data_IF_636982887648
#
_entry.id   IF_636982887648
#
_cell.length_a   1.000
_cell.length_b   1.000
_cell.length_c   1.000
_cell.angle_alpha   90.00
_cell.angle_beta   90.00
_cell.angle_gamma   90.00
#
_symmetry.space_group_name_H-M   'P 1'
#
loop_
_entity.id
_entity.type
_entity.pdbx_description
1 polymer ?
#
# COMPACT_ATOMS: atom_id res chain seq x y z
N UNK A 1 -23.12 20.41 13.56
CA UNK A 1 -23.39 19.38 13.77
C UNK A 1 -23.49 18.53 15.11
N UNK A 2 -24.88 18.05 15.09
CA UNK A 2 -24.92 16.89 16.13
C UNK A 2 -24.28 15.54 15.82
N UNK A 3 -23.99 14.94 17.49
CA UNK A 3 -23.58 13.56 17.72
C UNK A 3 -23.90 12.65 16.77
N UNK A 4 -24.78 12.34 16.48
CA UNK A 4 -25.58 11.60 15.63
C UNK A 4 -25.46 11.83 14.22
N UNK A 5 -25.14 13.16 13.84
CA UNK A 5 -25.13 13.41 11.93
C UNK A 5 -23.76 12.88 11.94
N UNK A 6 -22.96 13.04 12.60
CA UNK A 6 -21.22 12.98 13.13
C UNK A 6 -21.27 11.39 13.02
N UNK A 7 -22.03 10.45 13.58
CA UNK A 7 -22.26 8.98 13.68
C UNK A 7 -22.59 8.39 12.59
N UNK A 8 -23.37 8.59 11.90
CA UNK A 8 -24.06 8.69 10.01
C UNK A 8 -22.89 8.67 9.21
N UNK A 9 -22.05 9.92 9.44
CA UNK A 9 -20.57 10.00 8.17
C UNK A 9 -19.41 9.16 8.48
N UNK A 10 -19.38 9.04 10.17
CA UNK A 10 -18.55 7.93 10.30
C UNK A 10 -19.07 6.18 10.65
N UNK A 11 -20.25 6.16 10.21
CA UNK A 11 -20.76 4.53 10.07
C UNK A 11 -19.58 3.62 9.78
N UNK A 12 -18.37 3.74 8.46
CA UNK A 12 -17.84 2.32 8.78
C UNK A 12 -16.78 2.58 9.54
N UNK A 13 -16.06 3.68 10.22
CA UNK A 13 -15.26 3.71 11.52
C UNK A 13 -16.12 2.87 12.63
N UNK A 14 -17.44 3.11 13.17
CA UNK A 14 -18.30 2.79 13.72
C UNK A 14 -18.33 1.53 13.26
N UNK A 15 -19.22 1.08 12.86
CA UNK A 15 -19.42 -0.49 12.37
C UNK A 15 -18.04 -1.20 12.72
N UNK A 16 -16.85 -0.63 11.91
CA UNK A 16 -15.33 -1.25 11.87
C UNK A 16 -14.99 -1.35 14.01
N UNK A 17 -15.32 -0.49 14.48
CA UNK A 17 -15.23 -0.52 16.07
C UNK A 17 -16.32 -1.63 16.73
N UNK A 18 -17.29 -1.97 16.15
CA UNK A 18 -18.39 -2.82 17.03
C UNK A 18 -17.42 -3.99 16.52
N UNK A 19 -17.46 -4.43 14.99
CA UNK A 19 -17.07 -5.67 14.70
C UNK A 19 -15.40 -5.77 15.32
N UNK A 20 -14.72 -5.09 15.77
CA UNK A 20 -13.60 -5.55 16.22
C UNK A 20 -13.81 -5.75 18.16
N UNK A 21 -14.87 -4.98 19.06
CA UNK A 21 -15.52 -5.46 19.70
C UNK A 21 -16.12 -6.57 19.83
N UNK A 22 -16.91 -7.18 18.64
CA UNK A 22 -17.69 -8.73 18.50
C UNK A 22 -16.17 -9.26 18.31
N UNK A 23 -15.16 -9.17 17.58
CA UNK A 23 -14.14 -10.46 17.54
C UNK A 23 -13.74 -10.63 18.39
N UNK A 24 -13.09 -9.86 19.26
CA UNK A 24 -12.27 -9.64 20.78
C UNK A 24 -13.63 -10.67 21.52
N UNK A 25 -14.45 -10.49 21.41
CA UNK A 25 -15.45 -11.38 22.41
C UNK A 25 -15.70 -13.02 22.04
N UNK A 26 -15.64 -12.91 20.74
CA UNK A 26 -16.00 -14.24 20.09
C UNK A 26 -15.21 -14.99 19.15
N UNK A 27 -13.48 -14.59 19.79
CA UNK A 27 -13.02 -14.98 18.89
C UNK A 27 -12.41 -16.53 18.70
N UNK A 28 -12.33 -16.98 20.35
CA UNK A 28 -11.84 -18.17 20.73
C UNK A 28 -13.28 -18.99 20.28
N UNK A 29 -14.29 -19.01 20.12
CA UNK A 29 -15.67 -19.63 19.64
C UNK A 29 -15.95 -19.47 18.04
N UNK A 30 -15.11 -18.21 17.35
CA UNK A 30 -15.02 -18.72 15.54
C UNK A 30 -13.61 -19.50 15.42
N UNK A 31 -12.97 -19.87 16.42
CA UNK A 31 -12.04 -20.86 16.00
C UNK A 31 -12.16 -21.98 16.22
N UNK A 32 -13.23 -22.36 16.93
CA UNK A 32 -13.72 -24.13 17.75
C UNK A 32 -14.72 -23.74 16.77
N UNK A 33 -15.37 -23.28 16.48
CA UNK A 33 -16.55 -23.48 15.73
C UNK A 33 -15.97 -23.93 13.94
N UNK A 34 -14.90 -23.97 13.36
CA UNK A 34 -14.04 -25.30 12.81
C UNK A 34 -13.71 -23.84 11.70
N UNK A 35 -12.78 -24.58 10.44
CA UNK A 35 -12.09 -23.61 9.45
C UNK A 35 -12.93 -22.84 8.87
N UNK A 36 -14.14 -23.53 8.32
CA UNK A 36 -15.38 -22.92 7.11
C UNK A 36 -15.58 -21.46 8.08
N UNK A 37 -16.07 -21.44 9.60
CA UNK A 37 -16.90 -20.37 10.18
C UNK A 37 -15.45 -19.36 10.28
N UNK A 38 -14.33 -19.91 10.39
CA UNK A 38 -12.50 -18.88 10.50
C UNK A 38 -12.90 -17.97 9.27
N UNK A 39 -12.67 -18.73 7.72
CA UNK A 39 -12.77 -18.14 6.58
C UNK A 39 -13.96 -17.02 6.45
N UNK A 40 -14.93 -17.34 6.85
CA UNK A 40 -16.25 -16.31 6.89
C UNK A 40 -15.52 -15.34 7.47
N UNK A 41 -15.10 -15.35 8.74
CA UNK A 41 -15.12 -14.33 9.72
C UNK A 41 -13.93 -13.46 9.01
N UNK A 42 -12.54 -14.27 8.80
CA UNK A 42 -11.46 -12.97 7.94
C UNK A 42 -12.16 -12.76 6.41
N UNK A 43 -13.19 -13.27 5.83
CA UNK A 43 -13.38 -12.55 4.74
C UNK A 43 -14.46 -11.23 5.23
N UNK A 44 -15.46 -11.16 6.05
CA UNK A 44 -15.80 -10.33 6.70
C UNK A 44 -14.95 -9.34 7.15
N UNK A 45 -13.65 -9.57 7.90
CA UNK A 45 -13.21 -8.48 8.43
C UNK A 45 -12.40 -7.83 7.61
N UNK A 46 -11.75 -8.68 6.25
CA UNK A 46 -11.08 -7.51 4.97
C UNK A 46 -12.03 -6.80 4.51
N UNK A 47 -13.35 -7.31 4.23
CA UNK A 47 -14.77 -6.21 4.13
C UNK A 47 -14.47 -5.11 4.83
N UNK A 48 -14.40 -5.16 6.12
CA UNK A 48 -15.02 -4.18 6.94
C UNK A 48 -13.42 -3.34 6.89
N UNK A 49 -12.66 -3.64 7.03
CA UNK A 49 -11.15 -3.03 7.11
C UNK A 49 -11.20 -2.53 5.76
N UNK A 50 -11.37 -2.95 4.54
CA UNK A 50 -11.75 -2.09 3.10
C UNK A 50 -12.53 -0.67 3.41
N UNK A 51 -13.87 -1.07 4.24
CA UNK A 51 -14.57 0.24 4.31
C UNK A 51 -14.09 1.46 5.12
N UNK A 52 -13.18 0.96 6.28
CA UNK A 52 -13.03 1.66 7.10
C UNK A 52 -11.13 2.39 6.52
N UNK A 53 -10.30 1.94 5.81
CA UNK A 53 -9.51 2.28 5.32
C UNK A 53 -10.28 3.80 3.98
N UNK A 54 -11.06 3.34 3.33
CA UNK A 54 -11.34 4.08 2.40
C UNK A 54 -12.09 5.40 3.08
N UNK A 55 -12.37 5.00 4.54
CA UNK A 55 -13.04 6.40 5.47
C UNK A 55 -11.60 6.88 5.90
N UNK A 56 -10.29 6.47 6.12
CA UNK A 56 -9.47 7.15 6.50
C UNK A 56 -8.69 7.75 5.17
N UNK A 57 -8.80 7.13 4.45
CA UNK A 57 -8.16 7.77 3.10
C UNK A 57 -9.39 9.24 3.09
N UNK A 58 -10.48 9.11 2.98
CA UNK A 58 -11.13 10.67 2.64
C UNK A 58 -10.58 11.59 3.97
N UNK A 59 -10.30 11.19 4.84
CA UNK A 59 -9.74 12.36 6.27
C UNK A 59 -8.38 12.36 5.73
N UNK A 60 -7.75 11.76 4.87
CA UNK A 60 -6.53 12.31 4.71
C UNK A 60 -6.66 13.38 3.72
N UNK A 61 -7.34 12.82 2.10
CA UNK A 61 -7.80 13.75 1.61
C UNK A 61 -8.21 15.25 2.13
N UNK A 62 -9.47 15.47 2.41
CA UNK A 62 -9.84 16.54 3.80
C UNK A 62 -8.25 17.52 3.85
N UNK A 63 -7.78 16.67 4.72
CA UNK A 63 -6.41 17.82 5.11
C UNK A 63 -5.26 17.66 4.11
N UNK A 64 -5.59 16.94 3.59
CA UNK A 64 -4.45 17.31 2.17
C UNK A 64 -4.92 18.81 1.49
N UNK A 65 -5.98 18.50 0.99
CA UNK A 65 -6.81 19.87 0.25
C UNK A 65 -6.87 21.30 1.27
N UNK A 66 -6.68 21.01 2.36
CA UNK A 66 -6.56 22.32 3.16
C UNK A 66 -5.34 22.52 3.11
N UNK A 67 -3.80 21.68 2.91
CA UNK A 67 -2.91 22.31 3.12
C UNK A 67 -2.29 22.49 1.79
N UNK A 68 -2.23 22.11 0.66
CA UNK A 68 -2.24 22.19 -1.17
C UNK A 68 -1.30 21.38 -1.23
N UNK A 69 -0.67 21.52 -2.64
CA UNK A 69 0.29 20.61 -3.05
C UNK A 69 1.54 21.39 -2.98
N UNK A 70 2.86 21.18 -2.54
CA UNK A 70 3.06 19.37 -2.23
C UNK A 70 2.81 18.72 -1.54
N UNK A 71 2.38 19.80 -0.44
CA UNK A 71 2.58 19.34 1.28
C UNK A 71 0.87 17.99 1.87
N UNK A 72 0.50 18.71 0.60
CA UNK A 72 -1.27 17.38 0.83
C UNK A 72 -0.89 16.36 0.10
N UNK A 73 -0.11 16.14 -0.65
CA UNK A 73 0.38 14.99 -1.40
C UNK A 73 1.19 14.31 -0.87
N UNK A 74 2.33 14.66 0.50
CA UNK A 74 2.52 13.98 1.65
C UNK A 74 2.29 13.50 2.28
N UNK A 75 0.82 14.35 2.98
CA UNK A 75 -0.24 14.03 4.08
C UNK A 75 -0.80 12.68 3.55
N UNK A 76 -1.28 12.41 2.47
CA UNK A 76 -2.02 11.37 1.64
C UNK A 76 -0.60 10.06 1.90
N UNK A 77 0.34 10.64 1.37
CA UNK A 77 1.36 9.19 1.34
C UNK A 77 2.01 8.87 2.79
N UNK A 78 2.34 10.09 3.28
CA UNK A 78 2.42 9.15 4.96
C UNK A 78 1.51 8.78 5.90
N UNK A 79 -0.18 8.91 5.47
CA UNK A 79 -1.78 8.63 6.05
C UNK A 79 -1.07 6.81 5.78
N UNK A 80 -1.23 6.51 4.35
CA UNK A 80 -1.20 5.13 3.85
C UNK A 80 -0.22 4.50 4.26
N UNK A 81 0.90 4.97 4.32
CA UNK A 81 2.43 4.58 4.80
C UNK A 81 2.09 4.29 6.32
N UNK A 82 1.40 4.74 7.30
CA UNK A 82 1.10 5.18 8.25
C UNK A 82 -0.20 3.63 9.22
N UNK A 83 -0.95 3.56 7.82
CA UNK A 83 -1.96 1.93 8.13
C UNK A 83 -0.74 1.03 7.86
N UNK A 84 0.15 0.86 7.07
CA UNK A 84 0.65 -0.37 6.80
C UNK A 84 1.40 -0.85 7.42
N UNK A 85 2.64 0.37 8.07
CA UNK A 85 3.31 0.40 9.43
C UNK A 85 2.68 -0.17 10.62
N UNK A 86 1.54 0.32 10.93
CA UNK A 86 1.05 0.40 12.26
C UNK A 86 0.36 -1.67 11.88
N UNK A 87 -0.86 -1.65 10.97
CA UNK A 87 -0.81 -3.14 10.51
C UNK A 87 0.41 -4.12 11.01
N UNK A 88 1.30 -4.19 9.99
CA UNK A 88 2.25 -5.05 10.12
C UNK A 88 2.72 -4.79 11.75
N UNK A 89 2.87 -4.13 12.73
CA UNK A 89 3.62 -3.80 14.27
C UNK A 89 2.66 -4.64 14.51
N UNK A 90 1.30 -4.49 14.81
CA UNK A 90 0.37 -4.74 15.39
C UNK A 90 0.20 -6.36 14.98
N UNK A 91 0.14 -6.85 13.89
CA UNK A 91 0.47 -8.44 13.56
C UNK A 91 1.64 -9.37 14.32
N UNK A 92 2.76 -8.37 13.85
CA UNK A 92 4.35 -9.00 14.83
C UNK A 92 3.81 -8.94 15.73
N UNK A 93 3.17 -8.55 16.72
CA UNK A 93 2.80 -8.55 17.87
C UNK A 93 2.68 -9.62 18.92
N UNK A 94 1.18 -10.18 17.76
CA UNK A 94 0.61 -11.47 18.40
C UNK A 94 1.00 -12.45 17.67
N UNK A 95 1.55 -13.03 16.48
CA UNK A 95 2.72 -13.95 15.96
C UNK A 95 3.56 -13.50 15.14
N UNK A 96 4.84 -14.22 15.60
CA UNK A 96 6.29 -13.78 14.71
C UNK A 96 6.16 -14.41 13.92
N UNK A 97 5.88 -14.10 12.86
CA UNK A 97 6.41 -14.62 11.43
C UNK A 97 7.58 -13.53 11.16
N UNK A 98 9.05 -13.76 10.93
CA UNK A 98 9.98 -13.35 11.00
C UNK A 98 10.13 -12.89 9.44
N UNK A 99 9.28 -13.16 8.30
CA UNK A 99 9.19 -12.72 7.38
C UNK A 99 7.93 -12.35 7.12
N UNK A 100 7.24 -11.63 7.63
CA UNK A 100 5.59 -11.04 7.62
C UNK A 100 6.20 -9.69 6.82
N UNK A 101 6.96 -8.82 7.34
CA UNK A 101 7.31 -7.79 7.01
C UNK A 101 7.39 -7.50 5.38
N UNK A 102 9.07 -8.39 5.02
CA UNK A 102 9.49 -8.80 3.94
C UNK A 102 7.93 -8.96 2.52
N UNK A 103 7.49 -10.22 3.30
CA UNK A 103 6.22 -10.58 2.32
C UNK A 103 5.64 -9.62 1.91
N UNK A 104 4.95 -8.65 3.37
CA UNK A 104 3.84 -7.69 3.06
C UNK A 104 4.56 -6.52 2.05
N UNK A 105 6.11 -6.16 2.17
CA UNK A 105 6.59 -5.19 1.48
C UNK A 105 6.41 -5.63 -0.02
N UNK A 106 6.95 -6.97 -0.34
CA UNK A 106 7.16 -7.40 -1.27
C UNK A 106 5.32 -7.71 -2.46
N UNK A 107 4.68 -8.01 -1.70
CA UNK A 107 3.05 -8.04 -2.24
C UNK A 107 2.79 -6.43 -2.27
N UNK A 108 2.94 -5.64 -1.63
CA UNK A 108 2.72 -4.39 -2.09
C UNK A 108 2.96 -3.98 -3.28
N UNK A 109 4.55 -4.45 -3.48
CA UNK A 109 4.88 -3.87 -4.45
C UNK A 109 4.39 -4.37 -5.76
N UNK A 110 4.67 -5.77 -5.91
CA UNK A 110 3.59 -6.99 -7.14
C UNK A 110 2.52 -6.16 -7.07
N UNK A 111 1.30 -5.59 -5.83
CA UNK A 111 -0.04 -5.65 -6.49
C UNK A 111 -0.06 -3.69 -7.20
N UNK A 112 0.91 -3.00 -6.66
CA UNK A 112 1.01 -1.73 -7.09
C UNK A 112 1.41 -1.48 -8.56
N UNK A 113 2.85 -2.37 -8.93
CA UNK A 113 3.14 -1.96 -10.29
C UNK A 113 2.43 -2.79 -10.98
N UNK A 114 2.30 -4.13 -10.37
CA UNK A 114 1.57 -5.00 -11.61
C UNK A 114 -0.17 -5.44 -11.72
N UNK A 115 -0.60 -5.03 -9.81
CA UNK A 115 -1.65 -4.76 -10.13
C UNK A 115 -2.58 -3.44 -10.77
N UNK A 116 -2.49 -2.68 -9.92
CA UNK A 116 -2.81 -1.29 -10.26
C UNK A 116 -2.16 -0.49 -11.56
N UNK A 117 -1.22 -0.33 -11.92
CA UNK A 117 -0.79 0.05 -12.51
C UNK A 117 -1.16 -0.82 -14.20
N UNK A 118 -0.64 -2.01 -14.02
CA UNK A 118 -1.22 -3.03 -15.05
C UNK A 118 -2.49 -3.53 -15.47
N UNK A 119 -3.87 -3.43 -14.54
CA UNK A 119 -4.78 -3.34 -14.52
C UNK A 119 -5.62 -1.63 -15.00
N UNK A 120 -5.32 -0.57 -14.35
CA UNK A 120 -5.37 0.65 -14.60
C UNK A 120 -4.68 0.79 -16.15
N UNK A 121 -3.52 0.43 -16.56
CA UNK A 121 -3.20 0.37 -18.41
C UNK A 121 -4.18 -0.50 -19.26
N UNK A 122 -4.01 -1.47 -18.61
CA UNK A 122 -4.81 -2.57 -19.42
C UNK A 122 -6.49 -1.91 -19.58
N UNK A 123 -7.33 -1.45 -18.15
CA UNK A 123 -8.93 -1.34 -18.99
C UNK A 123 -8.33 0.84 -19.47
N UNK A 124 -7.52 1.34 -19.51
CA UNK A 124 -7.38 2.70 -19.71
C UNK A 124 -7.11 2.47 -21.50
N UNK A 125 -6.15 1.69 -21.55
CA UNK A 125 -5.76 1.18 -22.83
C UNK A 125 -6.61 0.79 -23.99
N UNK A 126 -7.58 -0.35 -23.65
CA UNK A 126 -8.64 -0.47 -23.96
C UNK A 126 -9.43 0.17 -24.22
N UNK A 127 -9.70 1.37 -23.43
CA UNK A 127 -10.66 2.05 -23.77
C UNK A 127 -9.99 3.68 -24.75
N UNK A 128 -8.87 3.97 -24.50
CA UNK A 128 -8.50 5.12 -25.51
C UNK A 128 -7.48 4.74 -26.06
N UNK A 129 -6.55 3.88 -26.35
CA UNK A 129 -5.59 3.76 -26.96
C UNK A 129 -4.70 4.07 -26.16
N UNK A 130 -3.38 4.63 -26.91
CA UNK A 130 -2.73 5.22 -26.23
C UNK A 130 -2.62 6.37 -24.70
N UNK A 131 -2.43 6.09 -23.52
CA UNK A 131 -2.56 7.46 -22.81
C UNK A 131 -0.99 7.66 -22.28
N UNK A 132 -1.17 9.56 -22.53
CA UNK A 132 0.06 10.16 -21.64
C UNK A 132 0.52 10.06 -21.01
N UNK A 133 1.78 10.24 -20.40
CA UNK A 133 1.90 10.33 -19.36
C UNK A 133 3.42 11.01 -18.87
N UNK A 134 4.22 11.88 -18.00
CA UNK A 134 5.77 12.18 -18.04
C UNK A 134 6.43 11.09 -17.77
N UNK A 135 7.82 10.90 -18.63
CA UNK A 135 8.17 9.59 -18.62
C UNK A 135 9.39 9.78 -17.51
N UNK A 136 9.45 10.78 -17.25
CA UNK A 136 10.77 11.69 -16.37
C UNK A 136 10.15 11.18 -14.78
N UNK A 137 8.82 10.89 -14.43
CA UNK A 137 8.10 10.33 -12.99
C UNK A 137 8.67 8.51 -13.23
N UNK A 138 8.53 8.35 -14.09
CA UNK A 138 8.42 6.76 -14.12
C UNK A 138 9.94 6.04 -14.20
N UNK A 139 10.60 7.06 -14.92
CA UNK A 139 12.38 6.54 -14.39
C UNK A 139 12.52 7.35 -13.36
N UNK A 140 12.05 8.07 -12.29
CA UNK A 140 12.83 8.38 -10.98
C UNK A 140 12.12 7.50 -10.60
N UNK A 141 11.02 6.93 -10.39
CA UNK A 141 10.54 6.28 -9.47
C UNK A 141 11.05 4.59 -9.36
N UNK A 142 11.03 4.21 -10.84
CA UNK A 142 11.84 3.22 -11.15
C UNK A 142 12.89 2.54 -10.45
N UNK A 143 14.22 4.04 -10.77
CA UNK A 143 15.51 3.91 -10.61
C UNK A 143 15.58 3.88 -8.78
N UNK A 144 14.59 4.49 -8.17
CA UNK A 144 14.69 4.69 -6.74
C UNK A 144 14.16 3.68 -6.43
N UNK A 145 12.96 2.92 -6.79
CA UNK A 145 12.08 1.33 -6.24
C UNK A 145 13.05 0.65 -6.29
N UNK A 146 13.85 0.36 -7.44
CA UNK A 146 15.24 -0.68 -7.67
C UNK A 146 16.23 -0.40 -6.81
N UNK A 147 17.00 1.02 -6.28
CA UNK A 147 17.67 1.06 -5.71
C UNK A 147 17.02 0.56 -4.01
N UNK A 148 16.07 1.17 -3.44
CA UNK A 148 15.38 0.67 -2.72
C UNK A 148 15.47 -1.09 -1.73
N UNK A 149 14.43 -1.48 -2.76
CA UNK A 149 14.83 -2.47 -2.60
C UNK A 149 15.76 -3.36 -2.87
N UNK A 150 16.78 -3.23 -3.65
CA UNK A 150 18.09 -3.44 -4.06
C UNK A 150 18.88 -3.71 -2.59
N UNK A 151 19.07 -2.52 -2.24
CA UNK A 151 19.98 -2.47 -0.51
C UNK A 151 18.70 -3.09 0.22
N UNK A 152 17.54 -3.13 0.70
CA UNK A 152 16.97 -3.31 1.91
C UNK A 152 16.64 -4.58 1.56
N UNK A 153 16.05 -4.97 0.78
CA UNK A 153 15.66 -6.63 0.52
C UNK A 153 16.52 -7.76 -0.68
N UNK A 154 17.54 -6.99 -1.17
CA UNK A 154 18.09 -8.14 -1.94
C UNK A 154 19.58 -8.30 -1.25
N UNK A 155 20.17 -7.19 -0.98
CA UNK A 155 21.47 -7.22 -0.67
C UNK A 155 21.81 -8.22 0.66
N UNK A 156 20.57 -7.77 1.67
CA UNK A 156 20.66 -8.30 3.05
C UNK A 156 20.99 -9.63 2.84
N UNK A 157 20.55 -10.43 2.06
CA UNK A 157 20.88 -12.11 1.64
C UNK A 157 22.39 -12.41 1.84
N UNK A 158 23.11 -11.05 1.08
CA UNK A 158 24.67 -11.92 1.40
C UNK A 158 25.24 -11.23 2.51
N UNK A 159 24.89 -10.57 3.65
CA UNK A 159 24.93 -10.15 4.59
C UNK A 159 25.09 -11.12 5.76
N UNK A 160 26.57 -11.50 6.28
CA UNK A 160 26.54 -12.49 7.95
C UNK A 160 25.65 -12.00 8.87
N UNK A 161 25.34 -13.19 9.13
CA UNK A 161 24.17 -13.33 10.29
C UNK A 161 24.47 -12.62 11.57
N UNK A 162 25.79 -12.41 12.05
CA UNK A 162 26.75 -11.76 12.82
C UNK A 162 26.85 -9.73 12.64
N UNK A 163 26.86 -9.41 11.76
CA UNK A 163 26.44 -8.28 11.45
C UNK A 163 25.06 -7.95 10.97
N UNK A 164 24.16 -8.05 10.99
CA UNK A 164 22.72 -7.45 10.64
C UNK A 164 22.50 -6.30 11.18
N UNK A 165 22.91 -5.68 12.36
CA UNK A 165 23.15 -4.94 13.24
C UNK A 165 23.56 -3.41 12.46
N UNK A 166 24.79 -3.76 11.96
CA UNK A 166 25.48 -2.66 11.03
C UNK A 166 24.80 -2.71 9.36
N UNK A 167 24.27 -3.31 9.54
CA UNK A 167 23.89 -3.43 7.89
C UNK A 167 22.43 -2.98 8.18
N UNK A 168 21.16 -3.09 8.74
CA UNK A 168 20.63 -2.65 9.48
C UNK A 168 20.50 -0.65 9.61
N UNK A 169 21.41 -0.48 10.40
CA UNK A 169 21.35 0.67 10.70
C UNK A 169 21.93 1.60 9.32
N UNK A 170 22.89 0.59 8.28
CA UNK A 170 23.30 1.76 6.79
C UNK A 170 21.85 1.56 6.25
N UNK A 171 20.77 0.47 6.25
CA UNK A 171 19.88 0.58 5.32
C UNK A 171 18.75 1.56 6.15
N UNK A 172 18.57 1.69 7.15
CA UNK A 172 18.11 3.00 8.15
C UNK A 172 18.38 4.25 7.22
N UNK A 173 19.58 4.81 7.54
CA UNK A 173 20.33 5.89 7.02
C UNK A 173 20.39 6.32 5.69
N UNK A 174 20.35 4.80 4.25
CA UNK A 174 20.38 4.97 3.74
C UNK A 174 18.59 5.27 2.80
N UNK A 175 17.59 5.07 3.44
CA UNK A 175 16.44 4.79 2.92
C UNK A 175 15.87 6.51 3.53
N UNK A 176 15.99 6.88 4.59
CA UNK A 176 16.13 8.53 5.55
C UNK A 176 16.51 9.08 4.08
N UNK A 177 18.07 9.14 4.08
CA UNK A 177 18.74 9.88 2.61
C UNK A 177 18.45 9.62 1.33
N UNK A 178 17.61 8.93 0.86
CA UNK A 178 16.85 8.50 -0.34
C UNK A 178 15.73 9.74 -0.19
N UNK A 179 14.53 9.13 1.28
CA UNK A 179 13.02 9.65 1.13
C UNK A 179 13.54 11.39 1.45
N UNK A 180 14.58 11.89 2.26
CA UNK A 180 14.95 13.07 1.88
C UNK A 180 15.28 13.71 0.92
N UNK A 181 16.09 12.98 -0.05
CA UNK A 181 16.35 13.63 -1.80
C UNK A 181 15.06 13.52 -2.22
N UNK A 182 14.17 12.31 -2.29
CA UNK A 182 12.68 12.31 -2.75
C UNK A 182 12.13 13.65 -2.49
N UNK A 183 11.51 13.91 -0.90
CA UNK A 183 10.55 14.95 -0.39
C UNK A 183 11.54 16.45 -1.01
N UNK A 184 12.83 16.46 -1.05
CA UNK A 184 13.77 17.41 -1.66
C UNK A 184 12.77 18.11 -3.14
N UNK A 185 12.73 16.87 -4.06
CA UNK A 185 12.38 16.83 -5.47
C UNK A 185 11.25 17.24 -5.51
N UNK A 186 10.22 16.25 -4.77
CA UNK A 186 8.78 16.52 -4.77
C UNK A 186 8.27 18.24 -4.16
N UNK A 187 8.77 18.79 -3.47
CA UNK A 187 8.38 20.19 -3.37
C UNK A 187 9.41 21.34 -3.65
N UNK A 188 10.39 21.03 -4.02
CA UNK A 188 11.17 22.07 -4.44
C UNK A 188 11.43 22.10 -6.35
N UNK A 189 12.25 22.28 -6.72
CA UNK A 189 12.41 22.66 -8.64
C UNK A 189 11.79 21.58 -9.88
N UNK A 190 11.78 20.62 -8.82
CA UNK A 190 11.39 19.21 -9.84
C UNK A 190 10.24 18.78 -9.49
N UNK A 191 9.19 19.34 -8.88
CA UNK A 191 7.77 19.03 -9.09
C UNK A 191 7.38 18.54 -10.40
N UNK A 192 7.98 19.57 -11.19
CA UNK A 192 7.16 19.12 -12.93
C UNK A 192 7.27 17.75 -12.57
N UNK A 193 8.53 16.74 -12.19
CA UNK A 193 8.57 15.42 -12.40
C UNK A 193 7.45 14.72 -11.93
N UNK A 194 6.62 15.04 -11.35
CA UNK A 194 5.10 14.32 -10.45
C UNK A 194 3.84 14.90 -10.80
N UNK A 195 4.60 15.98 -12.20
CA UNK A 195 2.74 16.42 -12.46
C UNK A 195 2.89 16.39 -13.63
N UNK A 196 1.48 16.06 -14.69
CA UNK A 196 1.33 16.06 -15.85
C UNK A 196 -0.09 17.38 -16.19
N UNK A 197 0.28 18.46 -16.90
CA UNK A 197 -0.77 18.83 -17.62
C UNK A 197 -1.82 18.59 -18.84
N UNK A 198 -2.47 17.52 -18.11
CA UNK A 198 -3.14 17.32 -18.74
C UNK A 198 -3.83 18.31 -20.34
N UNK A 199 -4.18 17.99 -21.54
CA UNK A 199 -4.62 18.96 -22.38
C UNK A 199 -6.40 19.01 -22.00
N UNK A 200 -6.92 20.23 -21.78
CA UNK A 200 -7.76 20.87 -21.18
C UNK A 200 -9.07 20.19 -22.03
N UNK A 201 -9.53 18.93 -21.89
CA UNK A 201 -10.98 18.37 -22.00
C UNK A 201 -11.39 18.32 -20.52
N UNK A 202 -12.45 19.29 -20.77
CA UNK A 202 -13.42 19.92 -19.41
C UNK A 202 -12.72 19.68 -18.25
N UNK A 203 -12.21 20.74 -17.97
CA UNK A 203 -12.37 21.34 -16.61
C UNK A 203 -13.76 21.74 -16.58
N UNK A 204 -14.92 20.92 -16.35
CA UNK A 204 -15.85 21.91 -15.23
C UNK A 204 -15.21 22.21 -14.59
N UNK A 205 -15.67 23.54 -14.75
CA UNK A 205 -15.30 24.05 -13.30
C UNK A 205 -16.43 23.31 -12.21
N UNK A 206 -16.08 22.72 -11.52
CA UNK A 206 -16.50 22.35 -10.53
C UNK A 206 -17.19 23.83 -9.49
N UNK A 207 -17.71 24.19 -9.87
CA UNK A 207 -18.44 25.62 -9.46
C UNK A 207 -18.00 25.07 -7.81
N UNK A 208 -17.29 26.24 -7.24
CA UNK A 208 -16.98 26.10 -5.95
C UNK A 208 -18.07 25.99 -5.11
N UNK A 209 -18.93 25.13 -4.79
CA UNK A 209 -20.33 25.43 -4.44
C UNK A 209 -20.86 24.20 -3.75
N UNK A 210 -20.47 24.40 -2.65
CA UNK A 210 -21.30 23.74 -1.63
C UNK A 210 -20.66 22.09 -0.79
N UNK A 211 -20.34 22.37 0.23
CA UNK A 211 -19.93 21.60 1.05
C UNK A 211 -18.42 21.16 1.15
N UNK A 212 -17.49 22.04 1.42
CA UNK A 212 -16.19 22.08 2.07
C UNK A 212 -16.93 21.90 3.78
N UNK A 213 -17.11 21.06 4.03
CA UNK A 213 -17.37 21.00 5.31
C UNK A 213 -16.29 21.13 6.03
N UNK A 214 -16.60 22.41 7.50
CA UNK A 214 -15.90 23.20 7.82
C UNK A 214 -15.37 22.01 9.35
N UNK A 215 -14.91 20.89 8.80
CA UNK A 215 -14.28 19.73 9.25
C UNK A 215 -12.98 20.33 10.01
N UNK A 216 -13.04 20.37 10.93
CA UNK A 216 -11.74 20.91 11.66
C UNK A 216 -10.90 19.84 11.79
N UNK A 217 -9.36 20.42 11.43
CA UNK A 217 -8.25 19.82 10.65
C UNK A 217 -7.57 18.49 11.92
N UNK A 218 -8.07 19.07 13.40
CA UNK A 218 -8.05 18.36 14.55
C UNK A 218 -8.91 17.03 14.61
N UNK A 219 -10.00 17.06 13.67
CA UNK A 219 -11.22 15.70 13.64
C UNK A 219 -10.59 15.25 12.97
N UNK A 220 -9.86 15.35 11.47
CA UNK A 220 -9.52 14.66 10.48
C UNK A 220 -8.53 14.08 11.10
N UNK A 221 -7.39 14.64 11.57
CA UNK A 221 -6.44 14.07 12.47
C UNK A 221 -6.76 12.96 13.08
N UNK A 222 -7.52 13.44 14.29
CA UNK A 222 -7.94 12.09 15.47
C UNK A 222 -8.87 10.82 14.42
N UNK A 223 -9.42 11.43 13.49
CA UNK A 223 -10.24 10.40 12.81
C UNK A 223 -9.13 9.18 12.30
N UNK A 224 -8.23 10.05 11.68
CA UNK A 224 -6.90 9.28 10.56
C UNK A 224 -6.17 8.07 12.25
N UNK A 225 -6.40 8.43 13.03
CA UNK A 225 -5.72 8.19 13.63
C UNK A 225 -6.05 6.87 14.99
N UNK A 226 -7.36 7.26 15.18
CA UNK A 226 -8.39 5.93 15.57
C UNK A 226 -8.71 5.35 14.64
N UNK A 227 -8.92 5.42 13.40
CA UNK A 227 -9.38 4.12 12.14
C UNK A 227 -8.11 3.58 12.26
N UNK A 228 -6.72 4.28 11.96
CA UNK A 228 -5.45 3.30 11.65
C UNK A 228 -5.22 2.19 12.82
N UNK A 229 -5.70 2.41 14.31
CA UNK A 229 -5.36 1.49 15.11
C UNK A 229 -6.17 0.44 15.05
N UNK A 230 -7.68 0.85 14.94
CA UNK A 230 -8.95 0.20 15.04
C UNK A 230 -8.76 -1.18 13.26
N UNK A 231 -8.43 -0.48 11.91
CA UNK A 231 -7.53 -1.62 11.21
C UNK A 231 -6.59 -2.37 11.44
N UNK A 232 -5.72 -2.03 12.52
CA UNK A 232 -4.69 -2.50 12.94
C UNK A 232 -5.12 -3.97 14.03
N UNK A 233 -5.87 -3.47 14.63
CA UNK A 233 -6.65 -4.38 15.81
C UNK A 233 -7.70 -5.67 14.67
N UNK A 234 -8.18 -5.09 13.53
CA UNK A 234 -9.06 -5.62 12.64
C UNK A 234 -8.28 -6.72 12.12
N UNK A 235 -7.25 -6.59 11.66
CA UNK A 235 -6.08 -7.06 10.90
C UNK A 235 -5.21 -8.29 11.73
N UNK A 236 -5.03 -8.07 13.14
CA UNK A 236 -4.89 -9.21 14.29
C UNK A 236 -5.61 -10.15 13.78
N UNK A 237 -7.10 -10.01 14.35
CA UNK A 237 -7.87 -10.86 14.25
C UNK A 237 -8.31 -11.52 13.16
N UNK A 238 -8.25 -11.12 11.96
CA UNK A 238 -8.19 -11.30 10.16
C UNK A 238 -6.91 -12.26 9.85
N UNK A 239 -5.78 -12.14 10.46
CA UNK A 239 -4.87 -13.05 10.56
C UNK A 239 -4.62 -14.27 11.20
N UNK A 240 -5.30 -14.05 12.68
CA UNK A 240 -5.73 -15.14 13.73
C UNK A 240 -6.94 -16.12 12.99
N UNK A 241 -8.04 -15.51 12.16
CA UNK A 241 -9.31 -16.18 11.63
C UNK A 241 -8.12 -16.94 10.44
N UNK A 242 -7.56 -16.49 9.61
CA UNK A 242 -7.01 -16.73 8.55
C UNK A 242 -5.89 -17.97 8.74
N UNK A 243 -5.27 -18.15 10.07
CA UNK A 243 -4.44 -19.20 9.93
C UNK A 243 -5.76 -20.06 10.61
N UNK A 244 -6.24 -20.28 11.13
CA UNK A 244 -7.21 -21.38 11.55
C UNK A 244 -7.92 -21.78 10.25
N UNK A 245 -8.60 -20.78 9.51
CA UNK A 245 -9.38 -21.00 8.28
C UNK A 245 -8.39 -21.76 7.17
N UNK A 246 -7.38 -21.80 6.53
CA UNK A 246 -6.25 -21.82 5.96
C UNK A 246 -5.38 -23.35 6.61
N UNK A 247 -5.50 -23.65 7.67
CA UNK A 247 -4.58 -24.39 8.80
C UNK A 247 -4.96 -26.25 7.61
N UNK A 248 -4.20 -26.77 7.55
CA UNK A 248 -4.31 -27.64 6.40
C UNK A 248 -4.59 -27.65 5.30
N UNK A 249 -5.11 -26.85 4.44
CA UNK A 249 -5.08 -26.27 3.38
C UNK A 249 -3.72 -26.43 2.48
N UNK A 250 -2.64 -26.25 2.48
CA UNK A 250 -1.34 -25.97 1.82
C UNK A 250 -1.26 -24.89 1.97
N UNK A 251 -2.61 -23.70 2.23
CA UNK A 251 -2.41 -22.66 1.77
C UNK A 251 -1.03 -21.78 2.77
N UNK A 252 0.13 -21.34 1.47
CA UNK A 252 1.16 -20.68 2.75
C UNK A 252 1.13 -19.02 3.71
N UNK A 253 1.66 -18.97 4.63
CA UNK A 253 1.99 -17.43 5.03
C UNK A 253 1.60 -16.22 4.70
N UNK A 254 2.18 -16.26 3.42
CA UNK A 254 2.52 -15.34 1.98
C UNK A 254 1.29 -14.87 1.69
N UNK A 255 0.44 -15.78 1.91
CA UNK A 255 -1.46 -15.36 1.67
C UNK A 255 -1.75 -14.52 2.59
N UNK A 256 -1.31 -14.24 3.76
CA UNK A 256 -1.84 -13.23 4.74
C UNK A 256 -1.34 -12.15 4.17
N UNK A 257 -0.05 -11.93 3.95
CA UNK A 257 0.81 -10.99 3.42
C UNK A 257 0.65 -10.03 2.21
N UNK A 258 -0.17 -11.13 1.19
CA UNK A 258 -1.09 -10.34 -0.01
C UNK A 258 -2.21 -9.89 0.41
N UNK A 259 -3.38 -10.40 1.49
CA UNK A 259 -4.81 -9.93 2.19
C UNK A 259 -4.25 -8.25 2.84
N UNK A 260 -3.10 -8.64 3.48
CA UNK A 260 -2.80 -7.40 3.91
C UNK A 260 -2.65 -6.01 2.83
N UNK A 261 -1.44 -6.43 2.17
CA UNK A 261 -1.04 -5.62 1.13
C UNK A 261 -2.07 -5.19 0.61
N UNK A 262 -3.29 -6.13 0.00
CA UNK A 262 -4.81 -5.86 -0.91
C UNK A 262 -5.35 -5.13 -0.34
N UNK A 263 -5.72 -4.97 1.28
CA UNK A 263 -6.88 -4.07 2.07
C UNK A 263 -6.05 -2.68 2.33
N UNK A 264 -4.64 -2.70 2.49
CA UNK A 264 -3.65 -1.16 2.43
C UNK A 264 -4.19 -0.50 1.25
N UNK A 265 -3.58 -0.95 0.50
CA UNK A 265 -3.47 -0.48 -0.96
C UNK A 265 -5.28 -0.20 -1.76
N UNK A 266 -5.93 -0.78 -1.06
CA UNK A 266 -7.81 -0.92 -0.94
C UNK A 266 -8.54 0.58 -2.14
N UNK A 267 -7.88 1.67 -1.16
CA UNK A 267 -8.62 3.15 -1.86
C UNK A 267 -7.56 3.31 -2.92
N UNK A 268 -6.40 3.12 -3.33
CA UNK A 268 -5.37 3.35 -3.76
C UNK A 268 -5.95 2.76 -5.35
N UNK A 269 -6.25 1.35 -4.97
CA UNK A 269 -6.42 0.59 -6.13
C UNK A 269 -7.75 1.25 -7.11
N UNK A 270 -9.03 1.69 -6.15
CA UNK A 270 -9.81 2.33 -6.44
C UNK A 270 -9.65 3.71 -7.18
N UNK A 271 -8.73 4.57 -6.62
CA UNK A 271 -8.52 5.96 -7.13
C UNK A 271 -7.84 5.81 -8.59
N UNK A 272 -6.49 4.98 -8.57
CA UNK A 272 -5.87 4.89 -9.49
C UNK A 272 -6.53 4.18 -11.08
N UNK A 273 -7.86 2.87 -10.58
CA UNK A 273 -8.55 2.70 -11.72
C UNK A 273 -9.45 3.14 -12.14
N UNK A 274 -10.40 4.87 -11.55
CA UNK A 274 -10.81 5.41 -12.14
C UNK A 274 -10.26 7.02 -12.89
N UNK A 275 -8.66 6.97 -11.66
CA UNK A 275 -8.15 8.08 -12.83
C UNK A 275 -7.50 7.63 -14.22
N UNK A 276 -7.14 6.27 -14.87
CA UNK A 276 -6.98 5.68 -15.82
C UNK A 276 -8.22 5.78 -16.83
N UNK A 277 -9.67 5.34 -16.28
CA UNK A 277 -10.35 5.33 -16.94
C UNK A 277 -11.22 6.33 -17.38
N UNK A 278 -10.71 7.68 -16.64
CA UNK A 278 -10.81 9.07 -17.39
C UNK A 278 -10.25 9.73 -18.32
N UNK A 279 -8.93 8.90 -18.76
CA UNK A 279 -8.06 9.33 -19.43
C UNK A 279 -6.45 10.32 -18.38
N UNK A 280 -6.54 9.88 -17.22
CA UNK A 280 -5.22 10.39 -16.25
C UNK A 280 -4.53 9.48 -15.68
N UNK A 281 -3.65 8.68 -17.01
CA UNK A 281 -2.64 8.07 -16.68
C UNK A 281 -1.37 8.64 -16.03
N UNK A 282 -1.32 9.27 -15.77
CA UNK A 282 0.14 10.32 -14.82
C UNK A 282 -0.52 10.17 -13.26
N UNK A 283 -2.06 10.41 -12.88
CA UNK A 283 -2.23 10.36 -11.83
C UNK A 283 -2.01 8.40 -11.16
N UNK A 284 -2.69 7.67 -12.17
CA UNK A 284 -2.66 6.27 -12.06
C UNK A 284 -0.96 6.31 -12.02
N UNK A 285 -0.18 6.48 -12.62
CA UNK A 285 1.76 6.12 -12.50
C UNK A 285 2.16 6.64 -10.78
N UNK A 286 1.81 7.82 -10.78
CA UNK A 286 2.37 8.66 -9.31
C UNK A 286 1.76 7.67 -8.56
N UNK A 287 0.29 7.39 -8.39
CA UNK A 287 -0.25 6.15 -7.04
C UNK A 287 0.25 5.25 -6.98
N UNK A 288 0.73 4.45 -8.40
CA UNK A 288 0.82 2.91 -8.19
C UNK A 288 2.60 2.89 -7.34
N UNK A 289 3.38 3.91 -8.77
CA UNK A 289 4.85 3.92 -8.35
C UNK A 289 5.14 5.40 -7.05
N UNK A 290 4.11 5.85 -6.96
CA UNK A 290 4.58 6.42 -5.48
C UNK A 290 4.26 5.98 -4.32
N UNK A 291 3.05 5.10 -4.33
CA UNK A 291 2.85 4.09 -2.96
C UNK A 291 4.27 3.31 -3.11
N UNK A 292 4.39 2.67 -4.30
CA UNK A 292 5.38 1.37 -4.45
C UNK A 292 6.54 2.00 -3.85
N UNK A 293 7.22 3.23 -3.92
CA UNK A 293 8.35 3.73 -3.67
C UNK A 293 8.06 4.42 -2.12
N UNK A 294 7.03 4.58 -1.35
CA UNK A 294 7.13 4.70 -0.82
C UNK A 294 6.57 3.85 0.83
N UNK A 295 6.58 2.87 -0.11
CA UNK A 295 6.05 1.46 0.79
C UNK A 295 7.59 1.08 1.14
N UNK A 296 8.72 1.17 0.72
CA UNK A 296 9.78 0.51 0.55
C UNK A 296 10.57 1.36 1.30
N UNK A 297 10.49 2.60 1.26
CA UNK A 297 11.69 3.54 1.54
C UNK A 297 11.01 4.21 2.79
N UNK A 298 10.16 4.29 3.56
CA UNK A 298 9.48 4.49 4.62
C UNK A 298 9.06 3.29 5.87
N UNK A 299 8.38 1.96 5.13
CA UNK A 299 7.78 1.13 5.86
C UNK A 299 9.60 0.17 6.41
N UNK A 300 10.23 0.07 5.41
CA UNK A 300 11.46 -0.97 5.89
C UNK A 300 12.72 0.17 7.20
N UNK A 301 12.84 1.30 6.53
CA UNK A 301 13.48 1.85 7.70
C UNK A 301 12.77 1.81 9.03
N UNK A 302 11.59 2.01 9.60
CA UNK A 302 10.80 1.66 10.44
C UNK A 302 10.58 0.48 11.04
N UNK A 303 10.27 -0.25 10.34
CA UNK A 303 10.64 -2.28 10.59
C UNK A 303 11.95 -2.36 10.79
N UNK A 304 12.72 -2.02 10.51
CA UNK A 304 14.22 -2.05 10.86
C UNK A 304 15.05 -1.84 12.22
N UNK A 305 14.26 -0.12 12.27
CA UNK A 305 14.34 0.09 13.53
C UNK A 305 13.89 -0.38 14.78
N UNK A 306 12.90 -0.95 15.01
CA UNK A 306 11.83 -1.59 15.62
C UNK A 306 12.48 -2.75 15.59
N UNK A 307 12.97 -4.12 14.51
CA UNK A 307 13.85 -4.62 15.09
C UNK A 307 15.05 -4.42 15.91
N UNK A 308 15.88 -3.34 15.68
CA UNK A 308 16.80 -2.89 16.31
C UNK A 308 16.68 -2.22 17.78
N UNK A 309 15.41 -2.14 18.01
CA UNK A 309 15.09 -1.83 19.61
C UNK A 309 14.52 -2.68 20.29
N UNK A 310 14.10 -3.75 19.31
CA UNK A 310 13.78 -5.37 20.71
C UNK A 310 14.44 -6.16 20.16
N UNK A 311 15.32 -5.88 19.57
CA UNK A 311 16.48 -7.30 19.54
C UNK A 311 16.11 -8.66 18.78
N UNK A 312 14.72 -8.08 18.03
CA UNK A 312 14.42 -9.36 17.12
C UNK A 312 15.01 -9.16 15.82
N UNK A 313 15.31 -9.27 14.65
CA UNK A 313 15.85 -9.46 13.64
C UNK A 313 15.07 -10.14 13.07
N UNK A 314 14.39 -9.27 11.76
CA UNK A 314 13.28 -9.45 10.70
C UNK A 314 14.26 -10.30 9.24
N UNK A 315 13.55 -11.35 8.90
CA UNK A 315 13.96 -11.51 7.73
C UNK A 315 13.98 -10.97 6.73
N UNK A 316 14.79 -9.70 6.29
CA UNK A 316 14.42 -8.84 5.14
C UNK A 316 14.46 -9.35 3.81
N UNK A 317 16.05 -10.46 3.63
CA UNK A 317 16.12 -11.15 2.56
C UNK A 317 14.90 -11.72 1.94
N UNK A 318 15.05 -11.17 0.35
CA UNK A 318 13.98 -11.98 -0.16
C UNK A 318 14.24 -12.79 -0.60
N UNK A 319 13.44 -14.17 -0.73
CA UNK A 319 13.67 -15.29 -1.67
C UNK A 319 14.19 -15.34 -3.17
N UNK A 320 14.98 -16.51 -3.42
CA UNK A 320 15.59 -16.54 -4.62
C UNK A 320 14.27 -16.43 -5.80
N UNK A 321 12.93 -16.36 -5.42
CA UNK A 321 11.52 -16.55 -6.51
C UNK A 321 11.43 -14.98 -6.50
N UNK A 322 10.97 -14.68 -5.30
CA UNK A 322 10.59 -13.16 -4.96
C UNK A 322 11.58 -12.08 -5.52
N UNK A 323 13.11 -12.28 -5.52
CA UNK A 323 14.08 -11.68 -6.01
C UNK A 323 13.86 -11.18 -7.90
N UNK A 324 13.38 -12.77 -8.24
CA UNK A 324 13.67 -12.79 -9.94
C UNK A 324 11.98 -11.86 -10.43
N UNK A 325 11.05 -11.87 -9.60
CA UNK A 325 9.78 -11.53 -9.94
C UNK A 325 9.73 -10.00 -9.42
N UNK A 326 10.87 -9.32 -8.74
CA UNK A 326 11.00 -8.24 -8.37
C UNK A 326 11.94 -7.86 -9.45
N UNK A 327 12.71 -8.40 -9.83
CA UNK A 327 13.82 -7.69 -10.83
C UNK A 327 13.01 -7.82 -12.28
N UNK A 328 12.26 -8.59 -12.31
CA UNK A 328 11.73 -8.80 -13.55
C UNK A 328 10.42 -7.92 -14.16
N UNK A 329 9.80 -7.47 -12.92
CA UNK A 329 8.91 -6.64 -12.72
C UNK A 329 9.25 -5.01 -12.80
N UNK A 330 10.46 -4.59 -12.16
CA UNK A 330 11.08 -3.25 -12.22
C UNK A 330 11.59 -3.55 -14.02
N UNK A 331 12.30 -4.13 -14.39
CA UNK A 331 12.69 -4.14 -15.74
C UNK A 331 11.51 -3.79 -16.94
N UNK A 332 10.71 -4.94 -16.70
CA UNK A 332 9.27 -4.59 -17.27
C UNK A 332 9.02 -3.31 -17.13
N UNK A 333 8.47 -2.41 -16.12
CA UNK A 333 7.83 -1.08 -15.75
C UNK A 333 9.14 -0.19 -16.35
N UNK A 334 10.24 -0.51 -15.79
CA UNK A 334 11.57 0.77 -16.44
C UNK A 334 11.19 0.90 -18.36
N UNK A 335 11.11 -0.53 -19.04
CA UNK A 335 10.96 -0.96 -20.40
C UNK A 335 9.36 0.47 -20.25
N UNK A 336 8.51 -0.70 -20.43
CA UNK A 336 7.16 0.08 -20.79
C UNK A 336 6.85 1.26 -20.53
N UNK A 337 7.28 2.20 -19.04
CA UNK A 337 7.48 3.25 -18.48
C UNK A 337 8.58 4.34 -19.00
N UNK A 338 8.98 3.77 -20.41
CA UNK A 338 10.23 4.71 -21.07
C UNK A 338 9.80 6.04 -22.04
N UNK A 339 9.03 6.10 -22.71
CA UNK A 339 8.37 6.24 -23.77
C UNK A 339 7.23 7.87 -23.89
N UNK A 340 6.97 7.59 -22.58
CA UNK A 340 5.72 8.61 -22.03
C UNK A 340 4.39 8.28 -22.35
N UNK A 341 3.98 6.62 -22.91
CA UNK A 341 2.54 6.85 -23.25
C UNK A 341 2.50 5.00 -22.56
N UNK A 342 1.18 4.96 -22.07
CA UNK A 342 1.22 3.08 -22.10
C UNK A 342 -0.04 2.65 -22.73
N UNK A 343 -0.08 1.75 -22.84
CA UNK A 343 -0.98 1.14 -23.84
C UNK A 343 -1.75 -0.13 -23.03
N UNK A 344 -2.60 -1.00 -24.10
CA UNK A 344 -3.21 -2.18 -23.22
C UNK A 344 -2.11 -3.24 -23.52
N UNK A 345 -1.39 -3.18 -24.33
CA UNK A 345 -0.51 -4.27 -24.52
C UNK A 345 0.32 -4.31 -22.80
N UNK A 346 1.17 -3.46 -22.58
CA UNK A 346 1.83 -2.96 -21.72
C UNK A 346 0.95 -3.08 -20.08
N UNK A 347 -0.06 -2.71 -20.14
CA UNK A 347 -1.04 -3.20 -19.14
C UNK A 347 -1.35 -4.66 -19.27
N UNK A 348 -1.73 -5.41 -19.90
CA UNK A 348 -1.33 -6.90 -20.23
C UNK A 348 -0.19 -7.86 -19.57
N UNK A 349 0.79 -7.10 -20.11
CA UNK A 349 2.21 -7.46 -19.51
C UNK A 349 2.63 -7.29 -17.88
N UNK A 350 1.84 -6.45 -17.52
CA UNK A 350 2.05 -6.64 -15.86
C UNK A 350 0.95 -7.15 -15.02
N UNK A 351 -0.32 -7.21 -15.47
CA UNK A 351 -1.50 -7.97 -15.06
C UNK A 351 -1.19 -9.55 -15.12
N UNK A 352 -0.25 -10.08 -16.22
CA UNK A 352 0.19 -11.23 -16.48
C UNK A 352 1.13 -11.65 -15.65
N UNK A 353 2.00 -10.70 -15.34
CA UNK A 353 2.96 -10.97 -13.98
C UNK A 353 2.40 -10.91 -12.64
N UNK A 354 1.21 -9.71 -12.66
CA UNK A 354 0.42 -10.07 -11.33
C UNK A 354 0.04 -11.42 -10.94
N UNK A 355 -0.98 -11.82 -12.36
CA UNK A 355 -1.59 -13.26 -11.80
C UNK A 355 -0.21 -14.40 -11.78
N UNK A 356 0.88 -14.06 -12.30
CA UNK A 356 2.26 -14.91 -12.22
C UNK A 356 2.55 -14.87 -10.33
N UNK A 357 2.48 -13.33 -10.23
CA UNK A 357 2.66 -13.69 -8.63
C UNK A 357 1.43 -14.04 -7.64
N UNK A 358 0.45 -13.95 -8.11
CA UNK A 358 -0.93 -14.61 -7.11
C UNK A 358 -0.56 -16.50 -7.29
N UNK A 359 -0.05 -16.79 -8.53
CA UNK A 359 0.09 -18.35 -8.60
C UNK A 359 1.61 -18.82 -7.59
N UNK A 360 2.55 -18.01 -7.75
CA UNK A 360 3.52 -18.56 -6.87
C UNK A 360 3.05 -17.79 -5.67
N UNK A 361 2.36 -17.28 -5.11
CA UNK A 361 2.00 -16.78 -3.51
C UNK A 361 1.08 -17.97 -3.22
N UNK A 362 -0.06 -18.97 -4.50
CA UNK A 362 -0.93 -19.88 -3.79
C UNK A 362 -0.12 -21.16 -3.74
N UNK A 363 1.38 -21.23 -4.31
CA UNK A 363 2.23 -22.52 -4.37
C UNK A 363 3.14 -22.34 -3.48
N UNK A 364 3.21 -21.04 -2.28
CA UNK A 364 4.05 -21.29 -1.58
C UNK A 364 5.46 -20.89 -1.80
N UNK A 365 5.95 -20.03 -3.08
CA UNK A 365 7.32 -19.38 -3.69
C UNK A 365 7.15 -17.97 -3.43
#
# INVERSE_FOLDING_TARGET
MGIASRLEEEKFLVAALVVAAIAYLLEHAVIEMGRGVALIAAAALVGTIVLASIRVAHHAELLAVKVGDPYGTMILTLSAVAVEVIILAIMMSGESSPTLVRDTIYSALMLDINGILGLAALLGGLKHGEQPYNDNSGKTYGVMILTAMGISMIVPEFVPSDKWHYYSAFTIAAMIALYGLFLRMQVGQHSYFFSYSYPRSERKKESPDEHGDDESAAISIATILIGVVIIGLLAEFMAAFMTEGLRDSGAPIAVTAVVVAAISAAPEILTALRAALRNRMQATVNIAMGASLSTVILTVPVMEAIALYTGQPFIMAMTPVQTVMVAVTLIAAAINLNDGETNAIEGMTHFILFATFVMLTALGL
#
